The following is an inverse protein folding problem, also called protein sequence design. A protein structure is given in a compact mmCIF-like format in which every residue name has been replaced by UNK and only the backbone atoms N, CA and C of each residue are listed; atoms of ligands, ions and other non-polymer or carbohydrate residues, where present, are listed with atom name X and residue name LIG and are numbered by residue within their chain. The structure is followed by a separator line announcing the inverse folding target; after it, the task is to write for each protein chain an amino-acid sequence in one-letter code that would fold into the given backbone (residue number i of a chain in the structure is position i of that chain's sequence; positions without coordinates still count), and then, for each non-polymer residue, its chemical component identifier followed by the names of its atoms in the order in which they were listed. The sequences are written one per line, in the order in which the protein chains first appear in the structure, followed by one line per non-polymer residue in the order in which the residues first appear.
data_IF_332347351506
#
_entry.id   IF_332347351506
#
_cell.length_a   1.000
_cell.length_b   1.000
_cell.length_c   1.000
_cell.angle_alpha   90.00
_cell.angle_beta   90.00
_cell.angle_gamma   90.00
#
_symmetry.space_group_name_H-M   'P 1'
#
loop_
_entity.id
_entity.type
_entity.pdbx_description
1 polymer ?
#
# COMPACT_ATOMS: atom_id res chain seq x y z
N UNK A 1 5.37 -30.91 -65.27
CA UNK A 1 4.69 -29.24 -64.08
C UNK A 1 3.66 -29.35 -63.12
N UNK A 2 2.75 -29.42 -63.77
CA UNK A 2 1.03 -28.55 -63.31
C UNK A 2 0.65 -30.20 -61.22
N UNK A 3 1.47 -31.28 -61.83
CA UNK A 3 1.40 -31.89 -60.61
C UNK A 3 1.91 -31.82 -59.36
N UNK A 4 3.44 -30.70 -59.65
CA UNK A 4 3.60 -30.84 -58.60
C UNK A 4 3.46 -29.43 -58.10
N UNK A 5 2.56 -28.32 -58.61
CA UNK A 5 2.18 -27.28 -58.31
C UNK A 5 0.97 -27.73 -57.08
N UNK A 6 0.50 -28.02 -57.95
CA UNK A 6 -1.10 -28.83 -57.10
C UNK A 6 -0.16 -29.47 -55.93
N UNK A 7 1.13 -30.28 -55.71
CA UNK A 7 1.31 -30.52 -54.59
C UNK A 7 1.58 -29.63 -53.77
N UNK A 8 2.43 -28.49 -53.77
CA UNK A 8 2.77 -27.56 -53.39
C UNK A 8 1.69 -26.73 -52.40
N UNK A 9 0.32 -26.37 -53.82
CA UNK A 9 -0.57 -26.02 -53.32
C UNK A 9 -1.66 -26.44 -52.05
N UNK A 10 -1.47 -27.81 -51.68
CA UNK A 10 -2.32 -28.77 -51.03
C UNK A 10 -1.09 -28.87 -49.39
N UNK A 11 -0.10 -28.97 -49.96
CA UNK A 11 1.12 -29.15 -48.70
C UNK A 11 1.98 -28.29 -47.93
N UNK A 12 1.42 -27.14 -48.94
CA UNK A 12 2.33 -25.44 -48.82
C UNK A 12 3.55 -26.19 -48.62
N UNK A 13 4.81 -24.96 -48.79
CA UNK A 13 6.27 -25.34 -49.05
C UNK A 13 6.91 -25.45 -48.16
N UNK A 14 8.28 -26.44 -48.00
CA UNK A 14 9.05 -26.55 -46.66
C UNK A 14 9.14 -25.33 -45.58
N UNK A 15 9.25 -24.11 -46.26
CA UNK A 15 9.67 -23.02 -45.62
C UNK A 15 8.29 -22.32 -45.26
N UNK A 16 7.35 -22.95 -45.69
CA UNK A 16 6.21 -22.20 -45.17
C UNK A 16 5.62 -23.21 -43.31
N UNK A 17 5.82 -24.66 -43.65
CA UNK A 17 5.91 -25.57 -42.64
C UNK A 17 6.81 -25.11 -41.63
N UNK A 18 8.23 -24.60 -41.58
CA UNK A 18 9.21 -24.48 -41.14
C UNK A 18 8.68 -22.67 -40.18
N UNK A 19 8.06 -21.83 -41.25
CA UNK A 19 7.88 -20.95 -40.48
C UNK A 19 6.16 -20.94 -39.36
N UNK A 20 5.54 -21.90 -39.81
CA UNK A 20 4.25 -22.41 -39.12
C UNK A 20 4.95 -22.68 -37.48
N UNK A 21 5.73 -23.65 -37.92
CA UNK A 21 6.68 -24.54 -36.56
C UNK A 21 7.10 -23.09 -35.91
N UNK A 22 7.58 -22.47 -36.02
CA UNK A 22 8.56 -21.44 -35.78
C UNK A 22 7.54 -20.52 -34.68
N UNK A 23 6.55 -20.23 -35.74
CA UNK A 23 5.34 -19.24 -35.27
C UNK A 23 4.79 -20.19 -33.77
N UNK A 24 4.48 -21.34 -34.04
CA UNK A 24 3.63 -21.85 -32.73
C UNK A 24 4.57 -21.97 -31.71
N UNK A 25 5.84 -22.15 -32.03
CA UNK A 25 7.11 -22.20 -31.10
C UNK A 25 6.70 -20.49 -29.80
N UNK A 26 7.15 -19.62 -30.86
CA UNK A 26 6.85 -18.60 -30.48
C UNK A 26 5.84 -18.17 -29.50
N UNK A 27 4.62 -18.58 -30.22
CA UNK A 27 3.11 -18.28 -29.29
C UNK A 27 3.55 -19.19 -28.24
N UNK A 28 3.76 -20.36 -27.98
CA UNK A 28 4.05 -21.32 -26.87
C UNK A 28 4.85 -20.54 -25.63
N UNK A 29 6.08 -19.82 -26.30
CA UNK A 29 6.65 -18.81 -25.28
C UNK A 29 6.36 -17.94 -24.81
N UNK A 30 5.52 -17.06 -25.70
CA UNK A 30 4.62 -15.72 -24.89
C UNK A 30 4.09 -16.17 -24.16
N UNK A 31 3.08 -17.66 -23.93
CA UNK A 31 2.00 -17.87 -23.21
C UNK A 31 2.73 -18.72 -21.93
N UNK A 32 3.93 -18.72 -22.04
CA UNK A 32 4.75 -19.14 -20.56
C UNK A 32 5.52 -17.94 -19.98
N UNK A 33 5.77 -16.62 -20.64
CA UNK A 33 5.92 -15.48 -19.93
C UNK A 33 4.89 -14.91 -19.56
N UNK A 34 3.92 -14.75 -20.06
CA UNK A 34 2.41 -14.51 -19.97
C UNK A 34 2.01 -15.28 -18.32
N UNK A 35 2.38 -16.19 -18.23
CA UNK A 35 2.10 -16.80 -17.27
C UNK A 35 3.22 -16.36 -16.23
N UNK A 36 4.20 -16.78 -16.52
CA UNK A 36 5.46 -16.25 -15.55
C UNK A 36 5.13 -14.64 -14.71
N UNK A 37 4.53 -13.45 -15.87
CA UNK A 37 4.16 -12.06 -15.25
C UNK A 37 2.55 -12.11 -14.21
N UNK A 38 1.81 -13.35 -14.19
CA UNK A 38 1.02 -13.49 -13.96
C UNK A 38 1.30 -14.31 -12.46
N UNK A 39 2.24 -14.79 -12.15
CA UNK A 39 2.89 -15.24 -10.80
C UNK A 39 3.58 -14.12 -10.06
N UNK A 40 4.42 -13.40 -10.92
CA UNK A 40 5.25 -12.15 -10.56
C UNK A 40 4.39 -11.19 -9.88
N UNK A 41 3.16 -11.00 -10.20
CA UNK A 41 2.38 -10.10 -9.95
C UNK A 41 1.06 -10.90 -8.72
N UNK A 42 1.09 -12.54 -8.35
CA UNK A 42 0.94 -12.31 -7.56
C UNK A 42 1.55 -12.09 -5.79
N UNK A 43 2.88 -12.78 -6.34
CA UNK A 43 4.12 -12.49 -5.20
C UNK A 43 3.95 -10.89 -4.65
N UNK A 44 3.64 -9.95 -6.00
CA UNK A 44 3.71 -8.19 -5.71
C UNK A 44 2.52 -8.22 -5.00
N UNK A 45 1.21 -8.42 -4.93
CA UNK A 45 0.31 -8.39 -4.25
C UNK A 45 0.54 -8.92 -2.88
N UNK A 46 0.57 -10.26 -2.93
CA UNK A 46 1.48 -10.46 -1.11
C UNK A 46 2.13 -9.69 -0.81
N UNK A 47 3.20 -8.87 -1.35
CA UNK A 47 4.15 -8.10 -0.84
C UNK A 47 3.40 -6.86 -0.24
N UNK A 48 2.50 -6.39 -1.08
CA UNK A 48 1.68 -5.31 -0.65
C UNK A 48 0.80 -5.56 0.75
N UNK A 49 0.10 -6.47 0.50
CA UNK A 49 -0.98 -6.99 1.79
C UNK A 49 0.33 -7.11 2.80
N UNK A 50 1.29 -6.98 2.46
CA UNK A 50 2.21 -7.25 4.04
C UNK A 50 2.75 -5.71 4.40
N UNK A 51 2.93 -4.96 3.44
CA UNK A 51 3.25 -3.44 3.83
C UNK A 51 2.06 -3.01 4.64
N UNK A 52 0.64 -3.09 4.31
CA UNK A 52 -0.63 -2.36 4.48
C UNK A 52 -0.75 -3.15 6.02
N UNK A 53 -1.04 -4.29 6.22
CA UNK A 53 -1.50 -5.09 6.84
C UNK A 53 -0.82 -5.51 8.34
N UNK A 54 0.61 -5.37 8.04
CA UNK A 54 1.88 -5.75 9.11
C UNK A 54 2.57 -4.69 9.39
N UNK A 55 3.49 -4.35 8.14
CA UNK A 55 4.35 -3.20 8.25
C UNK A 55 4.04 -1.46 8.85
N UNK A 56 3.31 -1.04 8.31
CA UNK A 56 2.27 0.19 8.45
C UNK A 56 1.90 -0.41 9.75
N UNK A 57 0.91 -1.44 9.70
CA UNK A 57 -0.34 -1.16 11.37
C UNK A 57 0.73 -1.45 12.45
N UNK A 58 2.42 -1.71 12.32
CA UNK A 58 3.44 -1.88 13.60
C UNK A 58 3.69 -0.83 13.91
N UNK A 59 3.82 0.21 12.88
CA UNK A 59 4.29 1.31 12.64
C UNK A 59 3.14 2.43 12.95
N UNK A 60 2.04 1.93 13.20
CA UNK A 60 0.95 2.95 13.07
C UNK A 60 0.71 3.93 12.40
N UNK A 61 0.61 3.39 10.67
CA UNK A 61 0.78 4.32 9.93
C UNK A 61 -0.87 3.68 8.69
N UNK A 62 -1.17 5.03 8.40
CA UNK A 62 -1.84 4.53 7.36
C UNK A 62 -1.27 3.78 5.77
N UNK A 63 -2.29 2.72 5.32
CA UNK A 63 -1.91 2.00 4.10
C UNK A 63 -1.98 3.19 2.95
N UNK A 64 -0.88 2.60 2.03
CA UNK A 64 -1.02 3.22 0.52
C UNK A 64 -2.42 3.12 0.07
N UNK A 65 -2.94 4.49 -0.51
CA UNK A 65 -4.07 4.47 -1.14
C UNK A 65 -4.30 3.47 -2.49
N UNK A 66 -5.30 2.92 -2.44
CA UNK A 66 -5.88 1.84 -3.46
C UNK A 66 -5.78 2.58 -4.87
N UNK A 67 -5.97 4.27 -4.50
CA UNK A 67 -6.19 4.74 -5.77
C UNK A 67 -4.80 4.68 -6.48
N UNK A 68 -3.65 4.96 -5.94
CA UNK A 68 -1.98 4.91 -5.85
C UNK A 68 -1.74 3.78 -6.60
N UNK A 69 -2.03 2.68 -5.77
CA UNK A 69 -1.51 1.24 -6.53
C UNK A 69 -2.34 0.70 -6.81
N UNK A 70 -3.38 1.39 -8.25
CA UNK A 70 -4.44 0.95 -9.12
C UNK A 70 -3.68 2.21 -10.40
N UNK A 71 -3.15 2.82 -9.90
CA UNK A 71 -2.99 4.28 -11.03
C UNK A 71 -2.78 3.95 -12.22
N UNK A 72 -3.07 3.75 -13.17
CA UNK A 72 -3.06 3.23 -14.49
C UNK A 72 -1.91 4.11 -14.86
N UNK A 73 -1.02 3.54 -16.51
CA UNK A 73 -0.76 3.73 -17.13
C UNK A 73 -1.59 4.88 -18.21
N UNK A 74 -1.48 6.44 -17.96
CA UNK A 74 -2.52 7.30 -18.79
C UNK A 74 -1.99 7.57 -20.19
N UNK A 75 -2.23 7.25 -20.89
CA UNK A 75 -2.01 7.67 -22.80
C UNK A 75 -2.86 6.77 -23.66
N UNK A 76 -2.82 7.41 -24.98
CA UNK A 76 -3.53 7.28 -26.54
C UNK A 76 -2.04 6.03 -27.03
N UNK A 77 -2.52 4.99 -27.64
CA UNK A 77 -1.37 4.69 -28.68
C UNK A 77 -0.18 4.31 -28.39
N UNK A 78 0.07 3.85 -27.17
CA UNK A 78 1.26 3.18 -26.44
C UNK A 78 1.42 2.20 -27.25
N UNK A 79 0.50 1.12 -27.56
CA UNK A 79 0.88 -0.50 -28.48
C UNK A 79 0.41 -0.19 -29.83
N UNK A 80 0.14 1.14 -30.31
CA UNK A 80 -0.43 0.92 -31.78
C UNK A 80 0.83 -0.04 -32.80
N UNK A 81 2.06 0.72 -32.38
CA UNK A 81 3.60 -0.05 -33.66
C UNK A 81 2.96 -1.86 -32.95
N UNK A 82 2.40 -2.34 -32.43
CA UNK A 82 2.72 -3.65 -32.02
C UNK A 82 1.08 -4.39 -32.58
N UNK A 83 0.01 -2.76 -32.79
CA UNK A 83 -1.01 -3.88 -33.48
C UNK A 83 -1.15 -4.44 -34.87
N UNK A 84 0.22 -4.11 -35.69
CA UNK A 84 -0.04 -4.35 -36.75
C UNK A 84 1.00 -5.95 -36.79
N UNK A 85 1.92 -6.44 -35.82
CA UNK A 85 2.34 -8.17 -35.29
C UNK A 85 1.37 -8.74 -35.80
N UNK A 86 1.85 -10.28 -36.00
CA UNK A 86 1.01 -11.45 -36.05
C UNK A 86 0.96 -11.90 -34.49
N UNK A 87 -0.19 -11.87 -34.38
CA UNK A 87 -0.63 -12.20 -32.32
C UNK A 87 -0.66 -10.94 -31.69
N UNK A 88 -1.01 -9.64 -32.41
CA UNK A 88 -0.94 -8.74 -31.81
C UNK A 88 -1.63 -8.43 -30.53
N UNK A 89 -2.57 -8.94 -30.62
CA UNK A 89 -3.59 -9.14 -29.24
C UNK A 89 -2.58 -10.11 -28.01
N UNK A 90 -1.99 -10.58 -28.21
CA UNK A 90 -1.27 -11.53 -27.33
C UNK A 90 0.10 -10.65 -27.03
N UNK A 91 0.55 -10.38 -28.09
CA UNK A 91 2.11 -9.65 -27.30
C UNK A 91 1.43 -7.87 -26.38
N UNK A 92 0.25 -7.56 -27.56
CA UNK A 92 -0.18 -6.27 -26.30
C UNK A 92 -0.45 -6.59 -25.06
N UNK A 93 -0.98 -7.42 -24.59
CA UNK A 93 -1.49 -8.05 -23.42
C UNK A 93 -0.36 -8.37 -22.51
N UNK A 94 0.46 -8.79 -23.22
CA UNK A 94 2.18 -9.56 -22.00
C UNK A 94 2.89 -8.15 -22.04
N UNK A 95 2.86 -6.72 -22.77
CA UNK A 95 3.44 -5.49 -22.48
C UNK A 95 2.43 -5.02 -21.55
N UNK A 96 1.16 -4.87 -21.65
CA UNK A 96 0.51 -3.87 -20.81
C UNK A 96 0.98 -4.52 -19.71
N UNK A 97 1.08 -6.17 -19.22
CA UNK A 97 0.78 -6.99 -18.21
C UNK A 97 2.19 -6.24 -17.42
N UNK A 98 2.84 -6.27 -18.21
CA UNK A 98 4.88 -5.78 -17.75
C UNK A 98 4.84 -4.05 -17.55
N UNK A 99 4.11 -3.59 -18.04
CA UNK A 99 3.97 -2.20 -17.69
C UNK A 99 3.53 -1.98 -16.28
N UNK A 100 2.08 -2.40 -15.87
CA UNK A 100 1.62 -2.85 -14.62
C UNK A 100 2.44 -3.33 -14.20
N UNK A 101 2.85 -4.31 -13.81
CA UNK A 101 4.09 -4.80 -13.15
C UNK A 101 5.17 -3.98 -12.67
N UNK A 102 5.72 -3.72 -13.60
CA UNK A 102 6.81 -2.30 -13.22
C UNK A 102 6.50 -0.86 -12.45
N UNK A 103 5.03 -0.54 -12.78
CA UNK A 103 4.70 0.44 -12.25
C UNK A 103 4.13 0.00 -10.68
N UNK A 104 3.94 -1.30 -10.26
CA UNK A 104 4.13 -0.92 -9.10
C UNK A 104 4.76 -2.07 -8.08
N UNK A 105 6.02 -2.40 -9.22
CA UNK A 105 7.06 -2.20 -8.13
C UNK A 105 7.27 -1.28 -7.66
N UNK A 106 7.41 -0.06 -8.90
CA UNK A 106 7.97 1.56 -8.48
C UNK A 106 7.27 1.65 -7.12
N UNK A 107 5.80 1.56 -7.18
CA UNK A 107 5.11 2.12 -5.54
C UNK A 107 5.82 1.69 -4.43
N UNK A 108 5.39 0.18 -5.02
CA UNK A 108 5.92 -0.85 -3.57
C UNK A 108 7.52 -0.11 -3.13
N UNK A 109 8.40 -0.18 -4.18
CA UNK A 109 9.69 0.18 -3.73
C UNK A 109 9.88 1.47 -2.80
N UNK A 110 8.89 2.51 -3.42
CA UNK A 110 9.03 4.01 -2.65
C UNK A 110 8.11 3.76 -1.49
N UNK A 111 6.92 3.00 -1.11
CA UNK A 111 6.39 2.43 -0.05
C UNK A 111 7.65 1.84 0.54
N UNK A 112 8.51 1.19 0.39
CA UNK A 112 9.47 0.91 1.40
C UNK A 112 10.30 1.71 1.87
N UNK A 113 10.69 2.98 1.13
CA UNK A 113 11.52 4.19 1.19
C UNK A 113 10.94 4.94 2.79
N UNK A 114 9.50 4.74 2.56
CA UNK A 114 8.44 5.46 3.93
C UNK A 114 8.53 4.54 4.55
N UNK A 115 8.67 3.12 5.00
CA UNK A 115 8.77 2.62 5.95
C UNK A 115 9.76 2.40 6.39
N UNK A 116 11.23 2.48 6.01
CA UNK A 116 12.44 2.49 6.31
C UNK A 116 12.32 3.85 7.15
N UNK A 117 12.09 4.74 6.73
CA UNK A 117 12.52 6.02 7.53
C UNK A 117 11.20 6.30 8.75
N UNK A 118 10.10 6.15 8.56
CA UNK A 118 9.34 5.42 9.83
C UNK A 118 10.09 4.49 10.85
N UNK A 119 10.77 3.11 10.26
CA UNK A 119 11.81 2.45 11.60
C UNK A 119 12.64 3.56 12.01
N UNK A 120 13.31 4.38 11.16
CA UNK A 120 14.34 5.12 11.78
C UNK A 120 13.79 5.95 13.21
N UNK A 121 13.06 6.47 12.74
CA UNK A 121 11.67 7.46 13.53
C UNK A 121 11.01 7.35 14.82
N UNK A 122 11.24 5.49 15.01
CA UNK A 122 10.12 4.76 15.34
C UNK A 122 10.61 4.80 16.81
N UNK A 123 11.69 4.63 17.36
CA UNK A 123 12.38 5.45 18.81
C UNK A 123 12.02 6.86 19.74
N UNK A 124 11.94 7.75 18.55
CA UNK A 124 11.45 8.84 19.26
C UNK A 124 10.11 9.12 18.90
N UNK A 125 9.50 8.36 18.30
CA UNK A 125 7.93 8.02 18.27
C UNK A 125 7.22 7.57 19.63
N UNK A 126 7.67 6.72 19.79
CA UNK A 126 7.46 6.08 20.92
C UNK A 126 7.86 6.61 22.52
N UNK A 127 8.89 7.50 22.48
CA UNK A 127 9.60 8.35 23.54
C UNK A 127 8.04 9.36 23.91
N UNK A 128 7.32 10.29 22.65
CA UNK A 128 6.54 10.95 22.47
C UNK A 128 4.85 10.03 22.74
N UNK A 129 4.88 8.90 22.67
CA UNK A 129 3.66 8.07 22.64
C UNK A 129 2.99 8.47 24.45
N UNK A 130 2.04 8.67 25.42
CA UNK A 130 1.66 9.16 26.22
C UNK A 130 2.05 7.44 27.21
N UNK A 131 2.52 7.36 28.04
CA UNK A 131 3.30 5.91 29.07
C UNK A 131 3.20 6.09 30.30
N UNK A 132 3.10 7.91 30.88
CA UNK A 132 2.93 7.73 32.51
C UNK A 132 1.37 8.49 32.38
N UNK A 133 1.13 8.73 33.74
CA UNK A 133 -0.36 9.58 34.27
C UNK A 133 0.99 10.74 34.39
N UNK A 134 -0.11 11.55 34.23
CA UNK A 134 0.48 13.66 34.81
C UNK A 134 0.58 13.56 36.26
N UNK A 135 -0.10 12.81 37.22
CA UNK A 135 0.25 12.69 38.28
C UNK A 135 0.45 11.51 38.99
N UNK A 136 1.52 11.19 40.01
CA UNK A 136 1.38 10.34 41.33
C UNK A 136 0.52 9.69 41.36
N UNK A 137 -0.21 8.54 41.11
CA UNK A 137 -1.81 7.96 41.12
C UNK A 137 -1.57 6.60 41.61
N UNK A 138 -0.21 5.82 42.16
CA UNK A 138 -0.07 4.44 42.93
C UNK A 138 -1.30 3.64 43.14
N UNK A 139 -2.55 4.40 43.59
CA UNK A 139 -3.65 3.95 44.25
C UNK A 139 -4.81 4.28 43.35
N UNK A 140 -4.56 4.72 42.56
CA UNK A 140 -5.55 4.99 41.15
C UNK A 140 -6.85 5.95 41.92
N UNK A 141 -6.69 6.49 43.14
CA UNK A 141 -7.16 7.41 43.89
C UNK A 141 -7.48 8.85 43.33
N UNK A 142 -6.65 8.76 42.82
CA UNK A 142 -6.83 10.02 41.94
C UNK A 142 -7.35 11.00 40.83
N UNK A 143 -7.91 9.78 40.11
CA UNK A 143 -8.78 10.13 39.04
C UNK A 143 -10.02 9.99 39.44
N UNK A 144 -10.62 11.31 39.21
CA UNK A 144 -11.71 12.28 39.34
C UNK A 144 -13.11 11.70 38.45
N UNK A 145 -12.58 11.95 37.32
CA UNK A 145 -13.60 12.06 35.69
C UNK A 145 -12.82 11.12 34.15
N UNK A 146 -13.48 10.25 34.33
CA UNK A 146 -13.09 9.17 33.08
C UNK A 146 -13.36 10.23 31.77
N UNK A 147 -12.65 9.63 30.41
CA UNK A 147 -13.24 10.05 29.34
C UNK A 147 -14.47 8.77 29.06
N UNK A 148 -15.28 10.01 28.20
CA UNK A 148 -16.74 9.27 27.51
C UNK A 148 -18.13 10.36 27.78
N UNK A 149 -19.28 9.93 27.51
CA UNK A 149 -20.27 10.66 28.07
C UNK A 149 -20.57 10.56 29.38
N UNK A 150 -20.71 11.46 30.37
CA UNK A 150 -21.45 11.31 31.12
C UNK A 150 -22.77 12.66 31.72
N UNK A 151 -22.98 12.62 32.79
CA UNK A 151 -23.69 13.60 33.43
C UNK A 151 -22.93 14.99 34.11
N UNK A 152 -23.37 15.89 33.39
CA UNK A 152 -22.58 17.37 33.57
C UNK A 152 -23.35 17.50 35.00
N UNK A 153 -21.99 17.27 36.56
CA UNK A 153 -22.30 17.54 37.31
C UNK A 153 -22.88 19.18 38.08
N UNK A 154 -22.90 19.80 36.95
CA UNK A 154 -23.18 21.97 37.17
C UNK A 154 -24.53 21.59 36.75
N UNK A 155 -24.70 21.41 35.91
CA UNK A 155 -26.01 21.25 34.60
C UNK A 155 -27.15 20.46 34.61
N UNK A 156 -26.51 18.84 35.57
CA UNK A 156 -27.66 17.37 34.99
C UNK A 156 -27.29 17.25 33.57
N UNK A 157 -27.23 17.73 32.51
CA UNK A 157 -27.19 17.26 31.52
C UNK A 157 -26.13 16.63 30.72
N UNK A 158 -25.95 15.46 29.53
CA UNK A 158 -25.13 14.56 29.48
C UNK A 158 -24.19 15.25 28.06
N UNK A 159 -23.30 15.30 28.65
CA UNK A 159 -21.88 15.84 28.13
C UNK A 159 -20.47 15.31 28.01
N UNK A 160 -20.27 14.64 26.58
CA UNK A 160 -19.13 14.36 26.27
C UNK A 160 -18.18 14.95 27.08
N UNK A 161 -17.26 14.22 27.45
CA UNK A 161 -15.83 14.62 28.44
C UNK A 161 -14.69 13.62 27.73
N UNK A 162 -14.12 14.85 26.76
CA UNK A 162 -12.94 14.43 25.63
C UNK A 162 -11.45 14.17 26.48
N UNK A 163 -11.38 14.21 27.96
CA UNK A 163 -10.27 13.80 28.64
C UNK A 163 -10.01 12.82 29.89
N UNK A 164 -9.38 13.01 30.43
CA UNK A 164 -9.53 12.29 31.87
C UNK A 164 -9.28 13.46 33.20
N UNK A 165 -9.98 13.60 34.22
CA UNK A 165 -9.27 14.42 34.97
C UNK A 165 -8.96 13.70 36.10
N UNK A 166 -7.76 14.73 36.57
CA UNK A 166 -7.52 13.83 37.95
C UNK A 166 -7.14 14.88 38.87
N UNK A 167 -7.37 14.63 40.13
CA UNK A 167 -7.56 15.27 41.24
C UNK A 167 -6.41 14.93 42.59
N UNK A 168 -5.83 15.81 42.57
CA UNK A 168 -4.49 16.23 43.30
C UNK A 168 -4.79 17.56 44.54
N UNK A 169 -3.79 17.60 45.61
CA UNK A 169 -3.39 18.74 46.57
C UNK A 169 -2.81 20.00 45.55
N UNK A 170 -3.10 21.40 46.21
CA UNK A 170 -2.77 22.06 45.86
C UNK A 170 -0.54 22.08 46.00
N UNK A 171 0.01 22.30 44.79
CA UNK A 171 1.84 22.05 44.73
C UNK A 171 1.54 20.45 44.49
N UNK A 172 0.96 20.09 43.90
CA UNK A 172 1.62 18.38 43.55
C UNK A 172 1.87 18.38 42.08
N UNK A 173 2.83 18.35 41.96
CA UNK A 173 4.07 18.07 40.65
C UNK A 173 2.90 17.49 39.14
N UNK A 174 2.90 18.51 38.12
CA UNK A 174 2.80 17.80 36.82
C UNK A 174 3.76 17.51 36.06
N UNK A 175 3.33 16.26 35.42
CA UNK A 175 4.64 15.59 34.62
C UNK A 175 3.86 15.46 33.08
N UNK A 176 4.62 15.51 32.41
CA UNK A 176 4.79 15.09 30.98
C UNK A 176 4.40 13.80 30.87
N UNK A 177 3.53 13.40 29.96
CA UNK A 177 2.95 12.06 30.05
C UNK A 177 4.01 11.37 28.90
N UNK A 178 4.25 11.84 28.34
CA UNK A 178 5.70 11.79 26.91
C UNK A 178 6.35 12.70 26.35
N UNK A 179 7.54 12.61 25.55
CA UNK A 179 8.01 13.61 24.82
C UNK A 179 7.69 13.81 23.84
N UNK A 180 7.68 16.08 23.95
CA UNK A 180 6.91 16.81 22.97
C UNK A 180 7.24 18.14 23.12
N UNK A 181 7.37 18.79 22.62
CA UNK A 181 7.25 20.29 22.45
C UNK A 181 6.21 21.36 22.70
N UNK A 182 6.27 22.10 23.89
CA UNK A 182 5.42 23.04 24.26
C UNK A 182 5.24 24.07 23.34
N UNK A 183 3.84 24.25 22.92
CA UNK A 183 3.28 25.02 21.24
C UNK A 183 2.69 25.94 22.22
N UNK A 184 2.02 26.13 23.57
CA UNK A 184 0.88 27.74 23.80
C UNK A 184 1.07 26.85 25.08
N UNK A 185 0.93 28.22 25.71
CA UNK A 185 1.67 28.18 27.71
C UNK A 185 0.42 30.18 27.42
N UNK A 186 -0.48 29.94 28.43
CA UNK A 186 -1.25 30.61 28.75
C UNK A 186 -2.40 30.18 29.50
N UNK A 187 -3.14 31.63 30.75
CA UNK A 187 -4.28 31.31 30.88
C UNK A 187 -5.58 31.09 30.01
N UNK A 188 -6.64 30.34 30.53
CA UNK A 188 -7.72 29.66 29.31
C UNK A 188 -8.76 29.82 30.65
N UNK A 189 -10.14 30.79 29.98
CA UNK A 189 -10.77 31.04 30.45
C UNK A 189 -11.66 29.38 30.47
N UNK A 190 -11.68 28.56 31.26
CA UNK A 190 -12.96 27.12 31.08
C UNK A 190 -14.11 27.67 30.66
#
# INVERSE_FOLDING_TARGET
AGCFIVLLLIFGSPSEKELRIENSRLLAQYNVLSRRLDDAMGVLQDIQQRDDNLYRVILQADPVSPAIRQAGYGGTNRYEELMDLANAKLVVNTTQKLDVLSKRLYIQSKSFDDVIDMCKNHDEMLKCIPAIQPISNKDLRQTASGYGTRIDPIYGTTKFHAGMDFSAHPGTDVYATGNGTVVKVGWETG
#
